data_IF_265343243727
#
_entry.id   IF_265343243727
#
_cell.length_a   1.000
_cell.length_b   1.000
_cell.length_c   1.000
_cell.angle_alpha   90.00
_cell.angle_beta   90.00
_cell.angle_gamma   90.00
#
_symmetry.space_group_name_H-M   'P 1'
#
loop_
_entity.id
_entity.type
_entity.pdbx_description
1 polymer ?
#
# COMPACT_ATOMS: atom_id res chain seq x y z
N UNK A 1 -4.10 -9.03 13.62
CA UNK A 1 -4.80 -8.51 12.49
C UNK A 1 -4.39 -7.45 12.40
N UNK A 2 -3.85 -7.04 11.62
CA UNK A 2 -3.93 -5.53 11.21
C UNK A 2 -4.62 -4.52 10.36
N UNK A 3 -5.18 -3.15 10.64
CA UNK A 3 -6.16 -2.50 10.20
C UNK A 3 -5.38 -1.76 9.61
N UNK A 4 -5.95 -1.87 8.36
CA UNK A 4 -5.63 -0.41 6.76
C UNK A 4 -6.41 0.52 7.19
N UNK A 5 -5.74 1.37 7.13
CA UNK A 5 -6.11 2.87 7.44
C UNK A 5 -6.08 3.73 5.85
N UNK A 6 -5.12 3.52 5.15
CA UNK A 6 -4.44 4.50 4.11
C UNK A 6 -4.07 3.64 2.96
N UNK A 7 -3.82 4.24 2.29
CA UNK A 7 -3.67 3.46 0.81
C UNK A 7 -2.49 4.45 0.01
N UNK A 8 -1.58 4.72 -0.66
CA UNK A 8 -1.02 5.48 -0.96
C UNK A 8 -1.29 6.87 -0.87
N UNK A 9 -1.45 7.38 0.47
CA UNK A 9 -1.51 8.98 0.55
C UNK A 9 -3.25 9.20 0.94
N UNK A 10 -3.87 8.32 0.69
CA UNK A 10 -5.31 8.59 1.22
C UNK A 10 -6.07 7.46 2.05
N UNK A 11 -6.76 8.31 2.66
CA UNK A 11 -7.01 7.88 4.04
C UNK A 11 -8.64 6.60 3.53
N UNK A 12 -8.71 5.39 3.60
CA UNK A 12 -9.63 4.88 3.29
C UNK A 12 -10.20 4.38 4.18
N UNK A 13 -11.49 3.78 4.07
CA UNK A 13 -12.29 2.59 5.24
C UNK A 13 -11.74 1.73 5.81
N UNK A 14 -11.62 1.85 7.41
CA UNK A 14 -10.76 0.88 7.93
C UNK A 14 -11.12 -0.65 7.86
N UNK A 15 -10.64 -1.66 7.24
CA UNK A 15 -10.77 -3.01 6.96
C UNK A 15 -9.48 -3.35 7.65
N UNK A 16 -10.22 -4.59 8.19
CA UNK A 16 -9.12 -5.52 8.97
C UNK A 16 -8.51 -6.81 7.92
N UNK A 17 -7.23 -7.15 8.22
CA UNK A 17 -6.29 -8.40 7.57
C UNK A 17 -5.22 -8.70 8.36
N UNK A 18 -5.53 -9.66 8.11
CA UNK A 18 -4.85 -11.02 8.39
C UNK A 18 -2.77 -11.10 7.62
N UNK A 19 -3.18 -10.88 5.89
CA UNK A 19 -2.30 -10.65 5.22
C UNK A 19 -2.37 -9.76 4.24
N UNK A 20 -1.93 -9.01 3.23
CA UNK A 20 -1.31 -7.80 2.65
C UNK A 20 -0.63 -8.49 1.35
N UNK A 21 -1.26 -8.17 0.49
CA UNK A 21 -0.39 -8.00 -0.75
C UNK A 21 0.07 -6.41 -1.11
N UNK A 22 1.25 -6.31 -1.31
CA UNK A 22 1.59 -4.68 -1.67
C UNK A 22 2.02 -4.96 -3.16
N UNK A 23 1.87 -4.25 -4.37
CA UNK A 23 2.38 -3.98 -5.69
C UNK A 23 3.31 -3.50 -5.63
N UNK A 24 4.58 -3.44 -6.77
CA UNK A 24 5.64 -2.56 -6.51
C UNK A 24 5.16 -0.67 -6.74
N UNK A 25 5.73 -0.16 -6.07
CA UNK A 25 4.80 1.32 -6.42
C UNK A 25 3.86 1.80 -5.44
N UNK A 26 3.05 0.31 -4.79
CA UNK A 26 2.08 0.94 -3.84
C UNK A 26 3.15 1.27 -2.26
N UNK A 27 1.93 1.74 -1.92
CA UNK A 27 2.31 2.55 -0.17
C UNK A 27 1.10 1.83 0.59
N UNK A 28 1.20 1.22 1.96
CA UNK A 28 -0.14 1.09 2.71
C UNK A 28 0.22 1.78 3.82
N UNK A 29 -0.40 2.61 4.79
CA UNK A 29 -0.25 2.79 6.12
C UNK A 29 -1.28 1.44 6.87
N UNK A 30 -0.61 0.66 7.87
CA UNK A 30 -1.35 -0.64 9.01
C UNK A 30 -1.40 0.08 10.06
N UNK A 31 -2.56 0.30 11.08
CA UNK A 31 -2.35 0.36 12.29
C UNK A 31 -2.29 -1.12 12.90
N UNK A 32 -1.24 -1.56 13.89
CA UNK A 32 -1.14 -3.22 14.36
C UNK A 32 -0.75 -3.07 16.43
N UNK A 33 -2.47 -3.45 16.52
CA UNK A 33 -2.48 -3.47 17.82
C UNK A 33 -1.85 -4.96 18.72
N UNK A 34 -1.20 -4.54 19.46
CA UNK A 34 -0.25 -5.76 19.76
C UNK A 34 -0.57 -6.29 21.10
N UNK A 35 -2.10 -7.16 21.12
CA UNK A 35 -2.48 -8.08 22.01
C UNK A 35 -2.09 -9.19 22.74
N UNK A 36 -1.52 -9.74 22.20
CA UNK A 36 -0.57 -10.60 22.11
C UNK A 36 0.62 -10.93 23.06
N UNK A 37 0.76 -12.17 24.05
CA UNK A 37 1.73 -12.31 24.98
C UNK A 37 3.45 -11.88 24.78
N UNK A 38 3.84 -10.87 25.67
CA UNK A 38 5.20 -10.86 25.62
C UNK A 38 6.07 -11.68 25.25
N UNK A 39 6.58 -11.74 23.78
CA UNK A 39 7.42 -12.57 23.03
C UNK A 39 7.90 -11.72 21.70
N UNK A 40 8.84 -12.31 20.91
CA UNK A 40 9.52 -11.99 19.71
C UNK A 40 9.01 -12.70 18.54
N UNK A 41 8.06 -11.70 17.69
CA UNK A 41 7.43 -12.32 16.82
C UNK A 41 7.34 -11.58 15.12
N UNK A 42 7.31 -12.93 14.35
CA UNK A 42 8.29 -12.82 12.72
C UNK A 42 7.16 -11.62 12.11
N UNK A 43 7.70 -11.06 11.19
CA UNK A 43 7.24 -10.40 10.23
C UNK A 43 7.60 -10.96 8.92
N UNK A 44 6.85 -11.60 8.55
CA UNK A 44 7.24 -12.42 7.15
C UNK A 44 6.70 -11.71 5.97
N UNK A 45 7.49 -11.46 4.68
CA UNK A 45 7.42 -11.54 3.74
C UNK A 45 7.17 -12.12 2.24
N UNK A 46 6.95 -12.47 1.64
CA UNK A 46 7.11 -13.36 0.44
C UNK A 46 6.56 -13.16 -0.41
N UNK A 47 7.29 -13.24 -2.06
CA UNK A 47 6.66 -13.02 -3.43
C UNK A 47 5.96 -14.16 -3.63
N UNK A 48 4.87 -13.54 -4.49
CA UNK A 48 3.74 -14.23 -5.18
C UNK A 48 3.95 -14.37 -6.50
N UNK A 49 4.20 -13.64 -7.40
CA UNK A 49 4.48 -13.77 -8.81
C UNK A 49 5.86 -14.51 -9.36
N UNK A 50 6.97 -14.77 -8.77
CA UNK A 50 8.14 -15.22 -8.92
C UNK A 50 8.48 -16.48 -8.41
N UNK A 51 8.92 -17.25 -9.81
CA UNK A 51 9.45 -18.47 -9.29
C UNK A 51 11.18 -18.31 -9.17
N UNK A 52 11.74 -19.04 -8.23
CA UNK A 52 11.54 -19.46 -6.75
C UNK A 52 10.95 -18.28 -6.31
N UNK A 53 10.20 -19.04 -5.24
CA UNK A 53 9.39 -17.74 -4.12
C UNK A 53 10.28 -17.17 -3.30
N UNK A 54 10.90 -15.62 -3.03
CA UNK A 54 11.57 -15.71 -2.03
C UNK A 54 10.79 -15.51 -1.43
N UNK A 55 11.41 -15.35 0.24
CA UNK A 55 10.56 -15.17 1.47
C UNK A 55 11.73 -14.32 2.57
N UNK A 56 11.61 -13.29 3.06
CA UNK A 56 12.33 -12.52 3.87
C UNK A 56 11.70 -12.50 5.11
N UNK A 57 12.22 -11.94 6.29
CA UNK A 57 11.65 -12.34 7.73
C UNK A 57 12.25 -11.09 8.42
N UNK A 58 11.20 -10.55 9.61
CA UNK A 58 12.01 -9.31 9.98
C UNK A 58 11.26 -9.85 11.68
N UNK A 59 11.71 -9.08 12.98
CA UNK A 59 11.78 -9.69 13.88
C UNK A 59 10.94 -7.77 14.68
N UNK A 60 9.25 -8.24 15.07
CA UNK A 60 8.96 -7.72 15.78
C UNK A 60 8.78 -8.05 17.31
N UNK A 61 9.86 -6.85 18.08
CA UNK A 61 10.09 -7.50 19.53
C UNK A 61 9.58 -6.89 20.48
N UNK A 62 9.13 -7.57 21.10
CA UNK A 62 8.17 -7.02 22.40
C UNK A 62 9.26 -6.33 23.74
N UNK A 63 9.19 -5.24 24.32
CA UNK A 63 10.05 -4.38 25.47
C UNK A 63 9.65 -5.61 26.48
N UNK A 64 10.93 -6.12 26.88
CA UNK A 64 11.12 -7.18 27.95
C UNK A 64 11.01 -8.64 27.50
N UNK A 65 10.82 -8.65 26.30
CA UNK A 65 10.77 -10.30 25.99
C UNK A 65 12.03 -11.24 25.60
N UNK A 66 12.39 -12.29 26.45
CA UNK A 66 13.45 -12.88 26.64
C UNK A 66 12.83 -14.62 25.21
N UNK A 67 11.75 -14.35 24.65
CA UNK A 67 11.44 -15.16 24.37
C UNK A 67 11.60 -15.13 22.72
N UNK A 68 12.29 -16.15 21.92
CA UNK A 68 12.52 -15.98 20.66
C UNK A 68 11.03 -16.32 19.59
N UNK A 69 11.72 -15.78 18.41
CA UNK A 69 10.18 -16.05 17.50
C UNK A 69 9.91 -17.09 17.05
N UNK A 70 8.56 -17.72 16.71
CA UNK A 70 8.50 -19.12 17.28
C UNK A 70 8.32 -19.42 15.54
N UNK A 71 8.49 -20.87 15.42
CA UNK A 71 8.98 -21.85 13.83
C UNK A 71 7.11 -22.70 13.77
N UNK A 72 7.07 -22.98 12.71
CA UNK A 72 6.98 -22.82 11.09
C UNK A 72 6.78 -21.15 10.66
N UNK A 73 7.26 -20.87 9.51
CA UNK A 73 6.86 -20.50 9.25
C UNK A 73 5.83 -20.14 8.07
N UNK A 74 4.71 -19.31 8.19
CA UNK A 74 3.59 -19.07 6.83
C UNK A 74 4.01 -19.36 6.06
N UNK A 75 3.70 -20.48 4.88
CA UNK A 75 3.58 -20.68 3.66
C UNK A 75 3.20 -19.21 2.58
N UNK A 76 4.39 -19.72 1.96
CA UNK A 76 4.38 -17.83 0.76
C UNK A 76 3.07 -18.48 -0.30
N UNK A 77 2.33 -17.23 -0.47
CA UNK A 77 1.38 -17.40 -1.91
C UNK A 77 1.93 -17.94 -2.79
N UNK A 78 1.43 -19.02 -3.18
CA UNK A 78 1.73 -20.01 -4.58
C UNK A 78 1.51 -19.03 -6.24
N UNK A 79 -0.19 -19.25 -5.92
CA UNK A 79 -1.04 -18.97 -7.38
C UNK A 79 -1.62 -18.27 -7.27
N UNK A 80 -2.21 -17.14 -6.24
CA UNK A 80 -3.59 -17.15 -5.42
C UNK A 80 -3.94 -15.28 -5.98
N UNK A 81 -3.75 -15.22 -7.28
CA UNK A 81 -3.85 -14.32 -8.09
C UNK A 81 -5.45 -13.23 -7.27
N UNK A 82 -6.48 -14.48 -7.58
CA UNK A 82 -7.44 -13.92 -7.31
C UNK A 82 -7.83 -13.25 -5.76
N UNK A 83 -6.89 -13.83 -4.91
CA UNK A 83 -6.93 -13.25 -3.93
C UNK A 83 -6.35 -12.04 -3.48
N UNK A 84 -5.54 -12.26 -4.83
CA UNK A 84 -4.95 -10.61 -4.33
C UNK A 84 -5.88 -9.33 -5.11
N UNK A 85 -6.35 -9.83 -6.28
CA UNK A 85 -7.36 -8.69 -7.17
C UNK A 85 -8.73 -8.65 -5.72
N UNK A 86 -9.32 -9.61 -5.30
CA UNK A 86 -10.19 -9.71 -4.35
C UNK A 86 -9.70 -8.34 -2.90
N UNK A 87 -8.61 -8.62 -2.57
CA UNK A 87 -8.05 -7.60 -1.65
C UNK A 87 -8.15 -5.61 -2.28
N UNK A 88 -7.57 -5.96 -3.36
CA UNK A 88 -7.85 -4.53 -3.91
C UNK A 88 -8.93 -4.03 -4.06
N UNK A 89 -10.33 -5.08 -4.26
CA UNK A 89 -11.62 -4.63 -4.72
C UNK A 89 -12.23 -4.05 -3.20
N UNK A 90 -11.65 -4.88 -1.80
CA UNK A 90 -11.78 -4.14 -0.74
C UNK A 90 -11.54 -2.91 -0.18
N UNK A 91 -10.44 -2.36 -0.64
CA UNK A 91 -9.55 -1.11 -0.53
C UNK A 91 -10.80 -0.14 -1.21
N UNK A 92 -11.39 0.64 -0.41
CA UNK A 92 -12.79 1.90 -0.44
C UNK A 92 -12.01 2.91 0.07
N UNK A 93 -11.75 4.02 -0.62
CA UNK A 93 -11.76 5.00 -0.65
C UNK A 93 -12.66 6.33 1.41
N UNK A 94 -12.54 6.67 1.74
CA UNK A 94 -13.05 7.11 2.84
C UNK A 94 -13.44 8.53 2.81
N UNK A 95 -14.23 9.11 1.78
CA UNK A 95 -14.54 10.54 1.53
C UNK A 95 -15.15 11.30 2.39
N UNK A 96 -15.60 10.57 3.38
CA UNK A 96 -15.18 11.72 4.69
C UNK A 96 -14.68 11.63 5.60
N UNK A 97 -13.42 11.38 5.43
CA UNK A 97 -11.97 11.45 6.26
C UNK A 97 -11.68 12.42 5.98
N UNK A 98 -11.01 13.32 5.14
CA UNK A 98 -11.00 14.31 4.28
C UNK A 98 -11.59 15.79 4.95
N UNK A 99 -11.36 16.35 5.76
CA UNK A 99 -12.14 17.72 6.25
C UNK A 99 -12.96 18.04 5.36
N UNK A 100 -14.08 18.63 5.74
CA UNK A 100 -15.55 19.35 5.25
C UNK A 100 -14.72 20.27 4.15
N UNK A 101 -14.66 20.57 3.23
CA UNK A 101 -14.17 21.52 2.24
C UNK A 101 -15.54 22.43 2.48
N UNK A 102 -15.16 23.73 3.13
CA UNK A 102 -16.17 24.28 3.40
C UNK A 102 -17.22 25.01 2.28
N UNK A 103 -16.90 24.61 1.21
CA UNK A 103 -17.20 24.76 -0.05
C UNK A 103 -18.34 23.53 -0.98
N UNK A 104 -19.48 23.64 -1.28
CA UNK A 104 -20.43 22.14 -1.37
C UNK A 104 -18.93 22.21 -2.53
N UNK A 105 -20.00 20.28 -2.36
CA UNK A 105 -19.37 19.65 -4.02
C UNK A 105 -19.62 20.53 -5.49
N UNK A 106 -19.05 20.64 -5.86
CA UNK A 106 -19.39 21.30 -7.06
C UNK A 106 -19.35 22.84 -7.11
N UNK A 107 -19.29 23.69 -5.75
CA UNK A 107 -18.49 25.33 -5.88
C UNK A 107 -18.07 25.86 -6.63
N UNK A 108 -16.97 25.23 -6.67
CA UNK A 108 -16.21 25.74 -7.77
C UNK A 108 -16.25 25.74 -9.03
N UNK A 109 -16.31 26.99 -9.19
CA UNK A 109 -16.56 28.09 -10.60
C UNK A 109 -15.00 27.76 -11.36
N UNK A 110 -14.64 26.91 -11.86
CA UNK A 110 -13.21 26.29 -12.39
C UNK A 110 -13.27 27.33 -13.91
N UNK A 111 -14.16 27.79 -14.83
CA UNK A 111 -14.00 28.31 -15.01
C UNK A 111 -14.02 30.31 -15.21
N UNK A 112 -14.16 30.87 -13.69
CA UNK A 112 -13.64 31.65 -13.23
C UNK A 112 -12.51 32.03 -12.50
N UNK A 113 -11.31 30.61 -12.48
CA UNK A 113 -10.33 30.69 -11.83
C UNK A 113 -9.37 30.99 -12.74
N UNK A 114 -8.63 32.23 -12.50
CA UNK A 114 -7.34 32.30 -13.46
C UNK A 114 -6.20 31.13 -13.44
N UNK A 115 -6.02 31.00 -14.78
CA UNK A 115 -5.08 29.67 -14.68
C UNK A 115 -3.53 30.54 -14.68
N UNK A 116 -2.74 30.17 -13.72
CA UNK A 116 -1.80 30.46 -13.46
C UNK A 116 -0.18 30.21 -14.35
N UNK A 117 -0.65 28.85 -14.43
CA UNK A 117 0.15 28.29 -15.36
C UNK A 117 -0.49 27.13 -16.30
N UNK A 118 -0.15 26.79 -17.47
CA UNK A 118 -0.29 25.62 -18.44
C UNK A 118 0.44 24.73 -18.33
N UNK A 119 0.43 23.61 -17.96
CA UNK A 119 1.69 22.87 -18.47
C UNK A 119 1.01 21.55 -19.60
N UNK A 120 1.85 21.46 -20.66
CA UNK A 120 1.54 20.62 -21.51
C UNK A 120 2.94 19.48 -21.79
N UNK A 121 2.20 18.48 -21.15
CA UNK A 121 2.49 16.99 -21.25
C UNK A 121 2.69 16.24 -22.83
N UNK A 122 3.82 16.41 -23.49
CA UNK A 122 3.35 15.98 -24.82
C UNK A 122 4.60 14.60 -24.98
N UNK A 123 4.05 13.52 -25.79
CA UNK A 123 5.36 12.40 -26.03
C UNK A 123 6.30 12.60 -27.09
N UNK A 124 7.35 13.22 -26.88
CA UNK A 124 8.13 13.30 -28.01
C UNK A 124 9.59 11.93 -28.30
N UNK A 125 10.15 12.20 -29.41
CA UNK A 125 11.07 11.00 -29.60
C UNK A 125 12.35 11.80 -29.76
N UNK A 126 13.25 11.49 -28.58
CA UNK A 126 14.74 11.73 -27.96
C UNK A 126 15.42 10.79 -28.16
N UNK A 127 16.78 11.14 -29.15
CA UNK A 127 17.79 10.58 -29.05
C UNK A 127 18.91 10.50 -27.85
N UNK A 128 18.74 9.59 -26.74
CA UNK A 128 19.59 9.47 -25.50
C UNK A 128 20.90 8.60 -25.71
N UNK A 129 21.76 8.75 -25.63
CA UNK A 129 23.01 7.89 -25.68
C UNK A 129 23.19 6.84 -27.14
N UNK A 130 22.98 7.50 -28.02
CA UNK A 130 22.92 6.98 -29.78
C UNK A 130 21.63 5.87 -29.58
N UNK A 131 20.80 5.82 -28.42
CA UNK A 131 19.44 5.14 -28.72
C UNK A 131 18.24 5.81 -28.91
N UNK A 132 17.34 5.33 -29.85
CA UNK A 132 16.06 6.58 -29.89
C UNK A 132 14.98 6.03 -28.90
N UNK A 133 14.79 6.85 -27.95
CA UNK A 133 13.75 6.71 -27.00
C UNK A 133 12.49 7.80 -27.33
N UNK A 134 11.27 7.31 -26.41
CA UNK A 134 10.19 7.94 -26.71
C UNK A 134 9.52 8.45 -25.08
N UNK A 135 10.23 9.65 -24.89
CA UNK A 135 9.64 10.40 -23.16
C UNK A 135 7.95 11.51 -23.31
#
# INVERSE_FOLDING_TARGET
MMTLVEVEGSHILEEVYESLDVHVGQSLTVLVTLKAPVKNYFIVASTRFTKPILTTTAILRYQGSKIGPSRPLPIGPTYHIHWSMKQARTIRLNLTANAARPNPQGSFHYGTIPINRTLILANGRATINGKLRYT
#
